data_IF_025776508057
#
_entry.id   IF_025776508057
#
_cell.length_a   1.000
_cell.length_b   1.000
_cell.length_c   1.000
_cell.angle_alpha   90.00
_cell.angle_beta   90.00
_cell.angle_gamma   90.00
#
_symmetry.space_group_name_H-M   'P 1'
#
loop_
_entity.id
_entity.type
_entity.pdbx_description
1 polymer ?
#
# COMPACT_ATOMS: atom_id res chain seq x y z
N UNK A 1 8.73 16.83 -3.54
CA UNK A 1 9.88 15.48 -3.62
C UNK A 1 8.73 14.36 -4.30
N UNK A 2 7.34 14.17 -4.03
CA UNK A 2 6.84 13.38 -4.88
C UNK A 2 6.65 13.65 -6.37
N UNK A 3 6.04 14.86 -6.75
CA UNK A 3 6.02 15.50 -8.10
C UNK A 3 7.02 15.39 -9.29
N UNK A 4 8.54 14.97 -8.30
CA UNK A 4 10.14 15.01 -9.06
C UNK A 4 10.28 13.50 -9.42
N UNK A 5 9.00 12.89 -8.90
CA UNK A 5 9.51 11.14 -8.87
C UNK A 5 7.94 10.76 -9.98
N UNK A 6 7.49 11.68 -10.05
CA UNK A 6 6.11 11.75 -11.26
C UNK A 6 5.01 11.09 -10.57
N UNK A 7 4.70 10.95 -8.92
CA UNK A 7 3.93 10.36 -8.34
C UNK A 7 2.27 11.32 -8.72
N UNK A 8 1.61 10.85 -8.36
CA UNK A 8 0.39 11.80 -8.62
C UNK A 8 -1.19 11.09 -8.12
N UNK A 9 -0.65 10.03 -7.24
CA UNK A 9 -1.34 9.15 -6.27
C UNK A 9 -1.01 8.66 -5.03
N UNK A 10 -1.56 8.92 -4.35
CA UNK A 10 -0.87 8.38 -2.99
C UNK A 10 -1.98 7.36 -1.81
N UNK A 11 -1.45 6.25 -1.55
CA UNK A 11 -2.21 5.59 -0.17
C UNK A 11 -1.70 4.98 0.68
N UNK A 12 -2.60 5.95 1.88
CA UNK A 12 -1.69 6.12 3.28
C UNK A 12 -2.55 5.33 3.69
N UNK A 13 -1.96 3.68 4.38
CA UNK A 13 -2.51 3.15 5.23
C UNK A 13 -2.29 3.14 6.70
N UNK A 14 -3.47 3.97 7.04
CA UNK A 14 -3.31 3.51 9.06
C UNK A 14 -2.70 4.47 9.54
N UNK A 15 -2.28 5.88 8.85
CA UNK A 15 -1.62 7.10 9.04
C UNK A 15 -2.07 8.11 8.50
N UNK A 16 -2.57 9.09 9.10
CA UNK A 16 -3.48 10.40 8.05
C UNK A 16 -1.98 10.51 7.93
N UNK A 17 -1.83 10.64 6.47
CA UNK A 17 -0.65 11.27 5.69
C UNK A 17 -1.23 12.92 5.69
N UNK A 18 -2.37 13.38 5.67
CA UNK A 18 -2.87 14.52 5.90
C UNK A 18 -2.81 15.57 6.81
N UNK A 19 -1.56 15.65 7.69
CA UNK A 19 -1.48 16.39 8.63
C UNK A 19 -1.90 17.92 8.30
N UNK A 20 -1.99 18.87 8.15
CA UNK A 20 -2.10 20.30 8.27
C UNK A 20 -1.43 20.72 9.09
N UNK A 21 0.15 21.72 8.68
CA UNK A 21 1.06 22.26 9.30
C UNK A 21 0.61 23.18 10.40
N UNK A 22 1.40 23.20 11.98
CA UNK A 22 1.19 23.43 13.05
C UNK A 22 0.35 25.20 13.33
N UNK A 23 0.66 26.15 11.84
CA UNK A 23 0.64 27.06 11.13
C UNK A 23 -0.44 27.35 10.71
N UNK A 24 -1.28 26.46 9.76
CA UNK A 24 -2.48 26.57 9.36
C UNK A 24 -4.13 26.17 9.68
N UNK A 25 -4.69 26.70 9.63
CA UNK A 25 -6.02 26.46 10.35
C UNK A 25 -7.12 25.11 9.04
N UNK A 26 -7.44 24.52 9.26
CA UNK A 26 -7.76 23.67 8.87
C UNK A 26 -9.20 23.86 8.13
N UNK A 27 -9.73 24.79 8.94
CA UNK A 27 -11.10 24.96 8.43
C UNK A 27 -11.36 26.14 6.69
N UNK A 28 -10.38 26.81 6.58
CA UNK A 28 -10.10 28.10 5.49
C UNK A 28 -10.29 27.44 4.67
N UNK A 29 -11.25 28.27 3.34
CA UNK A 29 -11.15 27.72 2.11
C UNK A 29 -9.62 28.04 1.56
N UNK A 30 -9.29 27.80 0.70
CA UNK A 30 -8.09 27.46 -0.59
C UNK A 30 -8.38 29.06 -1.02
N UNK A 31 -7.67 29.39 0.25
CA UNK A 31 -7.43 31.32 -0.20
C UNK A 31 -6.18 31.37 -1.42
N UNK A 32 -6.68 31.95 -3.01
CA UNK A 32 -5.83 32.10 -4.02
C UNK A 32 -5.26 33.50 -3.27
N UNK A 33 -4.52 33.82 -2.42
CA UNK A 33 -3.11 34.68 -2.43
C UNK A 33 -2.05 34.63 -1.98
N UNK A 34 -1.26 34.57 -3.08
CA UNK A 34 0.45 34.85 -2.54
C UNK A 34 0.47 35.89 -1.71
N UNK A 35 1.00 35.86 -0.43
CA UNK A 35 1.73 37.06 0.19
C UNK A 35 2.69 36.77 1.07
N UNK A 36 4.29 37.10 0.67
CA UNK A 36 5.57 37.32 1.34
C UNK A 36 5.27 37.74 2.50
N UNK A 37 5.71 37.03 3.46
CA UNK A 37 6.56 37.74 5.35
C UNK A 37 7.19 36.87 5.76
N UNK A 38 8.15 37.24 6.85
CA UNK A 38 9.52 36.76 6.70
C UNK A 38 9.39 35.59 8.29
N UNK A 39 8.77 34.50 8.32
CA UNK A 39 9.01 33.83 9.72
C UNK A 39 8.70 31.78 9.12
N UNK A 40 9.89 32.06 8.82
CA UNK A 40 10.35 30.34 8.47
C UNK A 40 10.74 29.94 9.63
N UNK A 41 10.54 28.73 10.02
CA UNK A 41 10.93 28.20 11.03
C UNK A 41 11.47 26.78 10.40
N UNK A 42 12.15 26.77 9.57
CA UNK A 42 13.13 25.33 9.32
C UNK A 42 12.98 24.33 10.01
N UNK A 43 12.05 23.12 9.64
CA UNK A 43 12.41 21.76 9.95
C UNK A 43 13.84 21.45 9.24
N UNK A 44 14.78 20.93 10.03
CA UNK A 44 16.26 19.92 9.03
C UNK A 44 16.09 18.85 8.30
N UNK A 45 15.15 18.68 7.31
CA UNK A 45 15.88 18.03 6.47
C UNK A 45 16.18 18.40 5.06
N UNK A 46 16.88 17.41 4.33
CA UNK A 46 17.12 17.59 3.30
C UNK A 46 16.25 17.23 2.08
N UNK A 47 15.52 18.61 1.55
CA UNK A 47 14.67 18.88 0.22
C UNK A 47 12.98 19.70 0.98
N UNK A 48 12.98 20.47 1.00
CA UNK A 48 12.08 21.92 1.31
C UNK A 48 10.84 21.86 0.07
N UNK A 49 10.18 20.46 0.21
CA UNK A 49 8.88 20.59 -0.75
C UNK A 49 7.42 20.14 0.04
N UNK A 50 6.54 21.06 -0.20
CA UNK A 50 5.32 21.30 1.09
C UNK A 50 4.65 19.76 1.53
N UNK A 51 4.02 19.55 2.70
CA UNK A 51 3.26 18.97 3.27
C UNK A 51 2.34 18.17 2.24
N UNK A 52 2.46 16.78 2.51
CA UNK A 52 1.47 15.74 1.43
C UNK A 52 -0.30 16.88 1.60
N UNK A 53 -0.43 17.05 2.72
CA UNK A 53 -1.74 18.34 2.95
C UNK A 53 -1.73 19.11 1.67
N UNK A 54 -0.97 19.87 1.83
CA UNK A 54 -0.76 21.33 0.58
C UNK A 54 -0.70 20.97 -0.85
N UNK A 55 -0.03 19.89 -1.12
CA UNK A 55 -0.10 19.14 -2.61
C UNK A 55 -1.67 18.64 -3.00
N UNK A 56 -2.01 17.78 -2.24
CA UNK A 56 -3.45 17.06 -2.08
C UNK A 56 -4.53 18.69 -2.40
N UNK A 57 -4.29 19.81 -1.31
CA UNK A 57 -5.47 20.58 -1.18
C UNK A 57 -5.25 21.70 -2.82
N UNK A 58 -3.83 21.58 -3.22
CA UNK A 58 -3.55 22.33 -4.32
C UNK A 58 -3.76 21.46 -6.28
N UNK A 59 -4.41 20.19 -5.58
CA UNK A 59 -4.87 19.31 -6.55
C UNK A 59 -3.73 18.47 -7.30
N UNK A 60 -2.31 18.50 -7.07
CA UNK A 60 -1.65 18.16 -7.50
C UNK A 60 -1.16 16.47 -7.61
N UNK A 61 -1.69 16.59 -6.10
CA UNK A 61 -1.59 14.72 -6.53
C UNK A 61 -3.08 14.27 -5.51
N UNK A 62 -3.67 13.05 -6.03
CA UNK A 62 -4.81 12.29 -5.21
C UNK A 62 -4.28 11.28 -4.06
N UNK A 63 -5.21 11.60 -2.96
CA UNK A 63 -4.97 11.17 -1.93
C UNK A 63 -6.26 10.03 -1.50
N UNK A 64 -5.64 8.61 -1.23
CA UNK A 64 -6.54 7.83 -0.36
C UNK A 64 -6.03 7.24 0.42
N UNK A 65 -6.96 7.78 1.89
CA UNK A 65 -6.16 7.92 3.40
C UNK A 65 -7.25 6.55 4.27
N UNK A 66 -6.46 5.50 4.35
CA UNK A 66 -7.20 4.36 5.14
C UNK A 66 -6.94 4.61 7.08
N UNK A 67 -7.95 4.85 7.39
CA UNK A 67 -8.22 4.96 8.71
C UNK A 67 -8.32 3.50 9.66
N UNK A 68 -8.06 3.98 10.83
CA UNK A 68 -8.67 2.68 11.37
C UNK A 68 -8.16 1.08 11.45
N UNK A 69 -6.81 1.12 10.98
CA UNK A 69 -5.73 -0.12 10.64
C UNK A 69 -4.33 0.08 11.38
N UNK A 70 -4.32 -0.57 12.15
CA UNK A 70 -3.21 -0.68 13.02
C UNK A 70 -2.25 -1.65 12.68
N UNK A 71 -1.10 -1.81 13.23
CA UNK A 71 -0.10 -3.51 12.83
C UNK A 71 0.17 -3.54 14.21
N UNK A 72 -1.03 -4.02 14.99
CA UNK A 72 -1.08 -4.43 16.04
C UNK A 72 -1.79 -6.09 15.89
N UNK A 73 -1.68 -7.19 14.69
CA UNK A 73 -2.52 -8.17 14.71
C UNK A 73 -3.94 -8.32 15.37
N UNK A 74 -4.51 -6.85 15.74
CA UNK A 74 -6.11 -7.09 15.84
C UNK A 74 -6.96 -6.74 14.76
N UNK A 75 -6.68 -5.50 14.45
CA UNK A 75 -7.09 -4.59 13.18
C UNK A 75 -6.98 -5.47 11.32
N UNK A 76 -8.35 -5.41 10.56
CA UNK A 76 -8.50 -6.29 9.87
C UNK A 76 -8.39 -5.32 8.22
N UNK A 77 -7.68 -5.30 7.09
CA UNK A 77 -7.51 -4.79 5.81
C UNK A 77 -8.51 -5.32 5.43
N UNK A 78 -8.86 -6.27 5.10
CA UNK A 78 -9.88 -7.15 4.17
C UNK A 78 -11.12 -6.47 3.68
N UNK A 79 -12.19 -5.80 4.19
CA UNK A 79 -13.11 -5.02 3.83
C UNK A 79 -12.52 -3.67 2.90
N UNK A 80 -10.88 -3.03 3.07
CA UNK A 80 -10.43 -2.06 2.46
C UNK A 80 -9.73 -2.80 1.05
N UNK A 81 -9.48 -4.01 1.03
CA UNK A 81 -8.74 -4.17 -0.36
C UNK A 81 -9.24 -4.32 -1.83
N UNK A 82 -10.41 -4.48 -1.38
CA UNK A 82 -11.18 -4.36 -2.82
C UNK A 82 -11.06 -2.76 -3.48
N UNK A 83 -11.91 -1.84 -2.61
CA UNK A 83 -11.58 -0.51 -3.17
C UNK A 83 -10.38 0.49 -2.85
N UNK A 84 -9.31 -0.24 -2.08
CA UNK A 84 -8.20 0.35 -2.88
C UNK A 84 -7.36 -0.44 -3.77
N UNK A 85 -7.31 -1.74 -3.98
CA UNK A 85 -7.21 -1.97 -5.24
C UNK A 85 -7.41 -1.40 -6.75
N UNK A 86 -9.16 -1.49 -6.70
CA UNK A 86 -9.84 -0.36 -8.40
C UNK A 86 -9.44 0.88 -7.57
N UNK A 87 -8.78 1.76 -6.49
CA UNK A 87 -8.41 3.22 -6.68
C UNK A 87 -7.26 2.77 -7.30
N UNK A 88 -6.06 2.22 -6.71
CA UNK A 88 -5.02 2.00 -7.55
C UNK A 88 -4.77 1.60 -8.87
N UNK A 89 -5.92 1.01 -9.51
CA UNK A 89 -6.34 0.22 -10.55
C UNK A 89 -7.13 1.35 -11.41
N UNK A 90 -7.87 1.93 -11.05
CA UNK A 90 -8.08 3.71 -11.89
C UNK A 90 -7.11 4.21 -12.24
N UNK A 91 -6.30 4.87 -11.16
CA UNK A 91 -5.06 5.58 -11.32
C UNK A 91 -4.30 4.84 -12.13
N UNK A 92 -3.75 3.71 -12.17
CA UNK A 92 -2.88 3.81 -12.88
C UNK A 92 -3.25 3.30 -14.63
N UNK A 93 -4.81 3.00 -15.23
CA UNK A 93 -5.29 3.39 -16.00
C UNK A 93 -5.41 4.99 -16.53
N UNK A 94 -5.04 5.54 -15.48
CA UNK A 94 -5.01 6.99 -16.33
C UNK A 94 -3.80 6.98 -16.55
N UNK A 95 -2.94 6.74 -16.90
CA UNK A 95 -1.77 6.51 -16.34
C UNK A 95 -0.71 7.07 -15.58
N UNK A 96 -1.66 7.21 -13.98
CA UNK A 96 -1.05 7.57 -12.73
C UNK A 96 0.49 7.05 -12.34
N UNK A 97 1.27 7.36 -11.42
CA UNK A 97 1.80 6.92 -10.87
C UNK A 97 2.06 6.91 -9.32
N UNK A 98 1.07 5.89 -8.60
CA UNK A 98 0.87 5.26 -7.08
C UNK A 98 1.81 5.51 -6.06
N UNK A 99 2.18 5.94 -4.60
CA UNK A 99 2.53 5.55 -3.97
C UNK A 99 1.68 4.66 -2.97
N UNK A 100 1.79 3.97 -2.45
CA UNK A 100 1.41 3.44 -1.57
C UNK A 100 2.69 3.13 -0.27
N UNK A 101 2.00 3.56 0.93
CA UNK A 101 3.02 3.79 1.72
C UNK A 101 2.02 3.81 3.46
N UNK A 102 2.86 2.97 5.05
CA UNK A 102 2.15 3.26 6.48
C UNK A 102 3.34 3.89 7.00
N UNK A 103 3.02 3.61 8.08
CA UNK A 103 4.85 3.92 8.94
C UNK A 103 6.18 3.73 8.40
N UNK A 104 6.48 2.42 8.53
CA UNK A 104 8.05 1.71 8.30
C UNK A 104 7.98 1.35 6.61
N UNK A 105 6.68 1.03 5.93
CA UNK A 105 6.47 1.07 4.66
C UNK A 105 7.15 -0.77 4.94
N UNK A 106 6.44 -2.06 5.98
CA UNK A 106 7.14 -3.11 6.12
C UNK A 106 5.87 -4.14 6.09
N UNK A 107 4.69 -3.97 6.66
CA UNK A 107 3.69 -4.87 7.06
C UNK A 107 2.24 -3.94 6.18
N UNK A 108 1.48 -3.29 6.87
CA UNK A 108 0.30 -2.48 6.15
C UNK A 108 0.45 -2.27 4.87
N UNK A 109 1.46 -1.38 4.37
CA UNK A 109 1.64 -0.96 2.91
C UNK A 109 2.07 -1.95 2.17
N UNK A 110 2.68 -2.53 2.68
CA UNK A 110 2.92 -3.78 1.67
C UNK A 110 1.93 -5.25 1.76
N UNK A 111 1.28 -5.84 2.54
CA UNK A 111 -0.39 -6.12 2.74
C UNK A 111 -1.04 -5.89 1.46
N UNK A 112 -1.21 -3.99 1.17
CA UNK A 112 -1.64 -3.76 -0.49
C UNK A 112 -1.51 -3.60 -0.80
N UNK A 113 -0.07 -3.37 -1.14
CA UNK A 113 1.07 -3.66 -2.52
C UNK A 113 0.80 -5.13 -2.70
N UNK A 114 0.69 -6.49 -2.34
CA UNK A 114 0.88 -7.76 -2.56
C UNK A 114 -0.63 -7.86 -2.99
N UNK A 115 -1.76 -7.22 -2.12
CA UNK A 115 -3.23 -7.55 -2.74
C UNK A 115 -3.18 -6.71 -4.26
N UNK A 116 -2.79 -6.00 -4.71
CA UNK A 116 -2.72 -5.59 -5.55
C UNK A 116 -2.49 -6.14 -6.68
N UNK A 117 -1.07 -6.71 -6.34
CA UNK A 117 -0.55 -7.36 -7.48
C UNK A 117 -1.03 -8.97 -7.88
N UNK A 118 -1.67 -9.73 -6.50
CA UNK A 118 -2.44 -10.88 -7.02
C UNK A 118 -4.11 -10.45 -7.63
N UNK A 119 -4.46 -9.23 -7.78
CA UNK A 119 -5.56 -8.87 -8.54
C UNK A 119 -5.09 -8.62 -10.25
N UNK A 120 -4.32 -7.96 -10.16
CA UNK A 120 -3.82 -7.13 -10.92
C UNK A 120 -2.74 -8.43 -12.44
N UNK A 121 -2.19 -8.80 -11.55
CA UNK A 121 -1.13 -9.94 -12.30
C UNK A 121 -1.67 -11.77 -12.27
N UNK A 122 -3.42 -11.68 -11.62
CA UNK A 122 -3.72 -12.99 -11.19
C UNK A 122 -2.92 -13.95 -10.94
N UNK A 123 -2.36 -13.69 -9.98
CA UNK A 123 -1.30 -14.21 -9.24
C UNK A 123 -1.49 -14.85 -8.28
N UNK A 124 -0.92 -16.22 -7.11
CA UNK A 124 -1.24 -16.67 -6.29
C UNK A 124 -0.40 -15.90 -5.23
N UNK A 125 -1.32 -15.76 -3.80
CA UNK A 125 -0.49 -14.89 -2.58
C UNK A 125 1.27 -15.11 -2.93
N UNK A 126 1.68 -16.27 -2.91
CA UNK A 126 3.11 -16.73 -2.64
C UNK A 126 3.82 -16.18 -3.44
N UNK A 127 3.34 -16.22 -4.91
CA UNK A 127 3.89 -15.44 -6.49
C UNK A 127 4.05 -14.16 -6.36
N UNK A 128 2.88 -13.71 -5.42
CA UNK A 128 2.87 -11.84 -5.26
C UNK A 128 3.73 -11.35 -4.02
N UNK A 129 3.78 -12.16 -3.28
CA UNK A 129 4.53 -11.97 -2.13
C UNK A 129 6.21 -11.65 -2.70
N UNK A 130 6.32 -12.83 -3.26
CA UNK A 130 7.99 -13.35 -3.62
C UNK A 130 8.31 -11.85 -5.23
N UNK A 131 7.54 -11.60 -6.04
CA UNK A 131 7.35 -10.46 -6.45
C UNK A 131 7.64 -9.01 -5.66
N UNK A 132 6.74 -9.21 -4.85
CA UNK A 132 6.73 -7.37 -4.14
C UNK A 132 8.07 -7.16 -3.15
N UNK A 133 8.57 -8.66 -2.49
CA UNK A 133 9.83 -8.55 -1.92
C UNK A 133 11.05 -8.61 -2.78
N UNK A 134 11.00 -9.28 -3.72
CA UNK A 134 12.04 -9.00 -4.88
C UNK A 134 12.61 -7.67 -5.48
N UNK A 135 11.15 -6.91 -5.70
CA UNK A 135 11.66 -5.15 -5.67
C UNK A 135 12.17 -4.30 -4.43
N UNK A 136 12.21 -4.61 -3.17
CA UNK A 136 12.05 -4.13 -2.14
C UNK A 136 12.92 -4.91 -1.20
N UNK A 137 14.51 -4.72 -1.70
CA UNK A 137 14.84 -5.96 -1.43
C UNK A 137 15.86 -5.40 -0.21
N UNK A 138 15.50 -4.06 0.14
CA UNK A 138 16.30 -2.97 1.51
C UNK A 138 15.38 -3.32 2.58
N UNK A 139 14.05 -3.92 2.22
CA UNK A 139 13.20 -3.44 3.30
C UNK A 139 12.44 -5.21 3.81
N UNK A 140 12.86 -5.81 5.17
CA UNK A 140 12.32 -7.33 5.11
C UNK A 140 10.57 -7.16 4.89
N UNK A 141 10.50 -7.56 3.91
CA UNK A 141 8.55 -7.07 3.41
C UNK A 141 8.23 -8.74 4.61
N UNK A 142 7.52 -8.03 6.00
CA UNK A 142 7.02 -9.38 7.11
C UNK A 142 5.57 -8.61 7.38
N UNK A 143 4.61 -8.74 6.49
CA UNK A 143 3.18 -8.50 7.21
C UNK A 143 2.65 -9.68 8.87
N UNK A 144 2.10 -8.92 9.14
CA UNK A 144 1.91 -9.61 10.58
C UNK A 144 0.37 -10.29 10.25
N UNK A 145 0.58 -11.90 11.18
CA UNK A 145 -0.28 -13.15 10.70
C UNK A 145 -1.52 -12.87 10.91
N UNK A 146 -2.47 -11.59 10.87
CA UNK A 146 -3.50 -11.42 10.95
C UNK A 146 -3.96 -10.93 9.53
N UNK A 147 -2.63 -9.79 8.80
CA UNK A 147 -2.73 -9.19 7.68
C UNK A 147 -2.32 -10.42 6.27
N UNK A 148 -1.65 -11.11 6.75
CA UNK A 148 -1.33 -12.37 5.84
C UNK A 148 -2.58 -13.40 5.98
N UNK A 149 -3.31 -13.35 6.74
CA UNK A 149 -4.82 -14.22 7.07
C UNK A 149 -5.65 -13.18 5.87
N UNK A 150 -5.55 -12.04 6.19
CA UNK A 150 -6.45 -11.00 5.59
C UNK A 150 -5.85 -11.55 4.07
N UNK A 151 -5.08 -11.48 3.83
CA UNK A 151 -4.58 -11.97 2.18
C UNK A 151 -4.76 -13.72 1.64
N UNK A 152 -4.72 -14.59 2.70
CA UNK A 152 -5.15 -15.58 2.29
C UNK A 152 -6.62 -15.80 1.68
N UNK A 153 -7.35 -15.08 2.64
CA UNK A 153 -9.00 -14.71 2.47
C UNK A 153 -9.10 -13.86 0.82
N UNK A 154 -8.66 -13.22 0.73
CA UNK A 154 -8.45 -12.32 -0.84
C UNK A 154 -8.28 -13.05 -1.55
N UNK A 155 -7.30 -14.10 -1.24
CA UNK A 155 -6.95 -15.06 -2.57
C UNK A 155 -7.85 -15.84 -2.91
N UNK A 156 -8.50 -16.76 -2.41
CA UNK A 156 -10.14 -17.34 -2.39
C UNK A 156 -11.22 -16.37 -2.56
N UNK A 157 -11.29 -15.49 -2.54
CA UNK A 157 -11.77 -14.37 -3.05
C UNK A 157 -11.63 -14.16 -4.28
N UNK A 158 -10.70 -14.11 -4.93
CA UNK A 158 -10.17 -13.71 -6.48
C UNK A 158 -10.63 -14.52 -7.03
N UNK A 159 -9.73 -15.85 -6.35
CA UNK A 159 -9.99 -17.34 -6.75
C UNK A 159 -11.97 -17.66 -6.91
N UNK A 160 -12.43 -17.51 -6.73
CA UNK A 160 -13.90 -17.61 -7.02
C UNK A 160 -14.85 -16.69 -8.11
N UNK A 161 -14.11 -15.23 -7.71
CA UNK A 161 -14.51 -14.31 -8.95
C UNK A 161 -13.93 -14.77 -10.02
N UNK A 162 -12.62 -15.39 -10.50
CA UNK A 162 -12.05 -15.70 -11.74
C UNK A 162 -12.77 -17.09 -12.20
N UNK A 163 -13.54 -17.94 -11.33
CA UNK A 163 -14.00 -19.55 -11.30
C UNK A 163 -15.59 -19.03 -11.98
N UNK A 164 -15.78 -17.86 -11.70
CA UNK A 164 -17.73 -17.68 -11.27
C UNK A 164 -18.47 -19.27 -10.70
N UNK A 165 -19.93 -19.12 -11.86
CA UNK A 165 -20.21 -20.77 -11.26
C UNK A 165 -19.65 -21.71 -11.65
N UNK A 166 -18.33 -21.81 -12.46
CA UNK A 166 -17.86 -23.41 -12.52
C UNK A 166 -16.87 -24.36 -11.70
N UNK A 167 -17.90 -25.15 -10.63
CA UNK A 167 -17.25 -25.88 -9.42
C UNK A 167 -15.36 -26.23 -10.04
N UNK A 168 -15.05 -26.98 -11.27
CA UNK A 168 -13.79 -27.26 -11.83
C UNK A 168 -13.14 -26.12 -11.86
N UNK A 169 -13.21 -25.07 -12.25
CA UNK A 169 -12.29 -24.21 -12.50
C UNK A 169 -11.86 -23.37 -11.04
N UNK A 170 -13.11 -23.76 -10.33
CA UNK A 170 -12.80 -22.97 -8.84
C UNK A 170 -11.69 -24.58 -8.64
N UNK A 171 -12.01 -25.14 -8.34
CA UNK A 171 -11.06 -26.22 -8.16
C UNK A 171 -9.42 -26.15 -8.53
N UNK A 172 -9.36 -25.96 -9.68
CA UNK A 172 -8.36 -25.72 -10.50
C UNK A 172 -7.52 -24.13 -9.87
N UNK A 173 -8.18 -23.51 -9.74
CA UNK A 173 -7.88 -21.62 -9.15
C UNK A 173 -7.40 -22.08 -7.84
N UNK A 174 -8.57 -22.82 -6.68
CA UNK A 174 -7.60 -23.10 -5.69
C UNK A 174 -6.40 -23.88 -5.40
N UNK A 175 -6.40 -24.59 -6.63
CA UNK A 175 -5.17 -25.67 -6.52
C UNK A 175 -3.86 -24.75 -6.66
N UNK A 176 -3.94 -23.65 -7.34
CA UNK A 176 -3.00 -22.92 -7.77
C UNK A 176 -2.17 -22.15 -5.86
N UNK A 177 -2.92 -22.44 -4.54
CA UNK A 177 -2.74 -21.69 -3.43
C UNK A 177 -1.75 -22.87 -3.07
N UNK A 178 -0.60 -22.50 -2.81
CA UNK A 178 0.28 -22.88 -2.27
C UNK A 178 0.40 -23.00 -0.86
N UNK A 179 0.83 -24.58 -0.57
CA UNK A 179 0.50 -24.69 0.80
C UNK A 179 1.46 -23.75 1.71
N UNK A 180 0.96 -23.69 2.89
CA UNK A 180 1.74 -22.89 3.84
C UNK A 180 3.33 -23.32 4.48
N UNK A 181 3.38 -24.66 4.24
CA UNK A 181 4.63 -25.16 4.83
C UNK A 181 6.01 -24.75 3.41
N UNK A 182 5.09 -24.54 2.37
CA UNK A 182 6.63 -24.24 1.27
C UNK A 182 6.35 -23.18 1.08
N UNK A 183 5.05 -22.37 1.28
CA UNK A 183 5.67 -20.72 1.67
C UNK A 183 6.95 -20.52 2.69
N UNK A 184 6.25 -20.87 4.07
CA UNK A 184 7.10 -20.73 4.92
C UNK A 184 8.44 -21.51 4.63
N UNK A 185 8.75 -22.28 3.91
CA UNK A 185 10.21 -22.83 3.88
C UNK A 185 11.16 -22.26 2.78
N UNK A 186 9.95 -21.30 1.52
CA UNK A 186 10.37 -20.95 0.44
C UNK A 186 11.47 -19.12 1.37
N UNK A 187 10.29 -18.75 2.25
CA UNK A 187 10.41 -17.83 2.74
C UNK A 187 11.80 -17.59 4.00
N UNK A 188 12.02 -18.61 4.70
CA UNK A 188 13.07 -19.25 5.25
C UNK A 188 14.02 -19.11 4.44
N UNK A 189 14.35 -20.26 3.62
CA UNK A 189 15.77 -20.04 2.58
C UNK A 189 15.99 -18.76 1.69
N UNK A 190 14.89 -17.59 1.95
CA UNK A 190 15.32 -16.40 1.20
C UNK A 190 15.69 -15.52 2.20
N UNK A 191 15.52 -15.83 3.74
CA UNK A 191 15.73 -14.87 4.87
C UNK A 191 17.56 -16.11 5.22
N UNK A 192 17.91 -16.85 4.90
CA UNK A 192 19.09 -17.59 5.58
C UNK A 192 20.54 -16.64 5.45
N UNK A 193 20.51 -15.84 4.31
CA UNK A 193 21.68 -14.89 3.93
C UNK A 193 21.60 -13.44 4.88
N UNK A 194 20.11 -13.48 5.63
CA UNK A 194 20.61 -12.23 6.51
C UNK A 194 20.19 -12.82 7.69
N UNK A 195 20.02 -13.72 8.41
CA UNK A 195 20.78 -14.26 9.53
C UNK A 195 21.90 -14.30 10.12
N UNK A 196 22.02 -13.61 11.63
CA UNK A 196 23.80 -14.19 11.90
C UNK A 196 24.08 -15.25 11.87
N UNK A 197 25.65 -15.28 11.30
CA UNK A 197 26.12 -16.91 11.27
C UNK A 197 26.17 -17.24 13.19
#
# INVERSE_FOLDING_TARGET
>A
MLHALGITHVVSVGECALVPPSNVDPSAPASTSCTVGPHFIAGKGPGGHGSLWMEEREGRIKVLDIKGVCDDGIDTLEPQLEPICDWIEKARAEGGKVLVHCRVGVSRSATVTIAYVMKHLSLPLVDAYLIVRSRRLSVLIQPNMRLLYNLLGWEVKLARERAGDDPERLRQELARSLNWPYLAKEVHLLNEKYLPA
#
